data_IF_195785186263
#
_entry.id   IF_195785186263
#
_cell.length_a   1.000
_cell.length_b   1.000
_cell.length_c   1.000
_cell.angle_alpha   90.00
_cell.angle_beta   90.00
_cell.angle_gamma   90.00
#
_symmetry.space_group_name_H-M   'P 1'
#
loop_
_entity.id
_entity.type
_entity.pdbx_description
1 polymer ?
#
# COMPACT_ATOMS: atom_id res chain seq x y z
N UNK A 1 -25.96 -5.75 -14.34
CA UNK A 1 -25.06 -5.41 -15.10
C UNK A 1 -23.69 -5.59 -14.50
N UNK A 2 -22.59 -6.19 -15.15
CA UNK A 2 -21.64 -6.87 -14.38
C UNK A 2 -20.23 -5.73 -14.36
N UNK A 3 -20.00 -5.01 -13.30
CA UNK A 3 -18.78 -4.19 -13.00
C UNK A 3 -18.06 -5.36 -12.24
N UNK A 4 -16.98 -6.49 -12.42
CA UNK A 4 -15.71 -5.80 -11.79
C UNK A 4 -14.81 -5.89 -13.36
N UNK A 5 -14.17 -5.33 -13.69
CA UNK A 5 -12.52 -5.15 -14.55
C UNK A 5 -11.46 -4.84 -13.26
N UNK A 6 -11.95 -4.20 -12.57
CA UNK A 6 -10.76 -3.45 -11.82
C UNK A 6 -10.03 -4.21 -10.26
N UNK A 7 -10.81 -5.07 -9.66
CA UNK A 7 -10.88 -6.16 -8.58
C UNK A 7 -10.11 -6.57 -8.80
N UNK A 8 -10.06 -7.90 -9.96
CA UNK A 8 -9.83 -8.60 -11.33
C UNK A 8 -8.47 -8.41 -11.43
N UNK A 9 -7.96 -7.24 -11.54
CA UNK A 9 -6.64 -6.81 -12.05
C UNK A 9 -5.73 -6.64 -10.61
N UNK A 10 -6.07 -6.02 -9.35
CA UNK A 10 -5.57 -5.89 -7.85
C UNK A 10 -5.08 -6.98 -7.39
N UNK A 11 -6.02 -8.29 -7.53
CA UNK A 11 -5.90 -9.78 -7.35
C UNK A 11 -4.48 -10.24 -8.16
N UNK A 12 -4.59 -9.88 -9.57
CA UNK A 12 -3.41 -10.15 -10.10
C UNK A 12 -2.58 -9.74 -10.03
N UNK A 13 -2.49 -8.41 -10.07
CA UNK A 13 -1.01 -7.67 -9.29
C UNK A 13 -0.51 -8.18 -8.07
N UNK A 14 -1.20 -8.67 -7.07
CA UNK A 14 -1.00 -9.04 -5.92
C UNK A 14 -0.25 -10.48 -6.03
N UNK A 15 -0.91 -11.18 -6.91
CA UNK A 15 -0.74 -12.68 -7.01
C UNK A 15 1.00 -12.84 -7.59
N UNK A 16 0.77 -11.53 -8.50
CA UNK A 16 2.45 -11.11 -9.32
C UNK A 16 3.60 -10.79 -8.32
N UNK A 17 3.18 -10.13 -7.23
CA UNK A 17 3.92 -9.55 -6.20
C UNK A 17 4.03 -10.70 -5.13
N UNK A 18 3.15 -11.69 -4.58
CA UNK A 18 3.60 -13.24 -3.73
C UNK A 18 4.60 -14.19 -4.57
N UNK A 19 4.21 -14.29 -5.60
CA UNK A 19 4.84 -14.91 -7.03
C UNK A 19 6.31 -14.64 -6.65
N UNK A 20 6.66 -13.46 -7.23
CA UNK A 20 7.98 -12.66 -6.81
C UNK A 20 9.03 -12.86 -5.59
N UNK A 21 8.27 -12.72 -4.83
CA UNK A 21 8.51 -12.61 -2.96
C UNK A 21 8.64 -14.23 -3.04
N UNK A 22 8.46 -15.03 -3.39
CA UNK A 22 7.86 -16.58 -3.00
C UNK A 22 9.43 -16.98 -3.55
N UNK A 23 9.31 -16.36 -4.58
CA UNK A 23 10.82 -16.85 -5.69
C UNK A 23 12.43 -16.65 -5.11
N UNK A 24 12.24 -15.34 -4.60
CA UNK A 24 13.52 -14.63 -4.50
C UNK A 24 13.64 -15.17 -2.74
N UNK A 25 12.52 -15.17 -1.84
CA UNK A 25 12.87 -15.68 -0.39
C UNK A 25 13.50 -17.17 -0.43
N UNK A 26 13.07 -17.54 -1.93
CA UNK A 26 14.42 -18.90 -2.29
C UNK A 26 15.62 -19.00 -2.16
N UNK A 27 16.00 -17.87 -2.55
CA UNK A 27 17.75 -17.85 -2.65
C UNK A 27 18.41 -18.40 -2.89
N UNK A 28 18.15 -19.32 -4.37
CA UNK A 28 18.95 -20.06 -5.38
C UNK A 28 18.59 -19.67 -6.37
N UNK A 29 18.99 -18.50 -6.46
CA UNK A 29 18.57 -17.18 -7.79
C UNK A 29 20.07 -17.07 -8.21
N UNK A 30 20.53 -17.09 -9.74
CA UNK A 30 21.43 -16.28 -10.30
C UNK A 30 20.94 -15.01 -9.84
N UNK A 31 22.08 -14.04 -9.49
CA UNK A 31 22.02 -12.19 -9.47
C UNK A 31 21.05 -11.78 -10.46
N UNK A 32 21.53 -12.28 -12.15
CA UNK A 32 20.57 -11.73 -13.04
C UNK A 32 18.94 -11.84 -12.84
N UNK A 33 18.73 -13.16 -12.42
CA UNK A 33 17.40 -13.52 -12.50
C UNK A 33 16.46 -12.80 -11.17
N UNK A 34 17.74 -12.86 -9.97
CA UNK A 34 17.30 -12.35 -8.97
C UNK A 34 16.91 -10.54 -8.94
N UNK A 35 17.86 -9.70 -10.25
CA UNK A 35 17.23 -8.38 -10.46
C UNK A 35 16.13 -8.29 -11.31
N UNK A 36 15.85 -8.94 -12.16
CA UNK A 36 14.95 -9.03 -13.15
C UNK A 36 13.34 -9.25 -11.92
N UNK A 37 13.57 -9.97 -11.28
CA UNK A 37 12.66 -10.69 -9.92
C UNK A 37 12.35 -9.29 -9.13
N UNK A 38 13.48 -8.53 -8.92
CA UNK A 38 12.92 -7.67 -7.94
C UNK A 38 12.34 -6.61 -8.46
N UNK A 39 12.55 -6.17 -10.24
CA UNK A 39 12.44 -5.37 -10.97
C UNK A 39 10.40 -5.37 -11.14
N UNK A 40 10.31 -6.79 -11.50
CA UNK A 40 8.92 -7.69 -11.65
C UNK A 40 7.97 -6.85 -9.93
N UNK A 41 8.79 -7.23 -9.19
CA UNK A 41 8.31 -6.90 -7.80
C UNK A 41 8.05 -5.93 -7.37
N UNK A 42 8.76 -4.61 -7.73
CA UNK A 42 8.47 -3.36 -7.74
C UNK A 42 7.66 -2.74 -8.88
N UNK A 43 7.15 -3.09 -9.48
CA UNK A 43 6.53 -2.77 -10.64
C UNK A 43 5.07 -3.45 -10.24
N UNK A 44 4.73 -4.58 -9.96
CA UNK A 44 3.60 -5.37 -9.18
C UNK A 44 3.03 -4.60 -7.85
N UNK A 45 4.32 -4.55 -7.31
CA UNK A 45 3.80 -3.44 -5.86
C UNK A 45 3.54 -2.03 -6.11
N UNK A 46 3.89 -1.33 -7.04
CA UNK A 46 3.28 0.16 -7.49
C UNK A 46 2.28 -0.03 -8.15
N UNK A 47 1.81 -0.59 -9.00
CA UNK A 47 0.45 -1.49 -9.26
C UNK A 47 -0.86 -1.52 -8.20
N UNK A 48 -0.27 -2.36 -7.13
CA UNK A 48 -1.14 -3.05 -6.30
C UNK A 48 -1.36 -1.47 -5.53
N UNK A 49 -0.24 -0.78 -5.45
CA UNK A 49 -0.35 0.88 -4.35
C UNK A 49 -1.60 1.71 -5.17
N UNK A 50 -1.72 1.84 -6.59
CA UNK A 50 -2.24 2.57 -7.16
C UNK A 50 -3.84 2.20 -7.62
N UNK A 51 -3.97 0.76 -7.36
CA UNK A 51 -5.47 0.43 -7.25
C UNK A 51 -5.80 1.16 -5.68
N UNK A 52 -5.30 0.70 -4.65
CA UNK A 52 -5.60 1.22 -3.57
C UNK A 52 -5.96 2.61 -2.97
N UNK A 53 -4.78 3.52 -3.61
CA UNK A 53 -5.22 4.83 -3.77
C UNK A 53 -6.09 5.19 -5.10
N UNK A 54 -6.67 4.41 -5.74
CA UNK A 54 -7.64 4.77 -6.54
C UNK A 54 -9.11 4.33 -5.57
N UNK A 55 -8.83 3.51 -4.93
CA UNK A 55 -10.26 2.58 -4.54
C UNK A 55 -10.58 3.80 -2.88
N UNK A 56 -9.32 3.91 -2.25
CA UNK A 56 -9.28 5.27 -1.39
C UNK A 56 -10.05 5.96 -1.65
N UNK A 57 -9.64 7.21 -2.61
CA UNK A 57 -10.22 8.35 -3.29
C UNK A 57 -11.55 7.90 -4.14
N UNK A 58 -12.40 6.83 -4.46
CA UNK A 58 -13.55 6.10 -4.32
C UNK A 58 -14.51 6.33 -3.24
N UNK A 59 -13.75 6.21 -1.74
CA UNK A 59 -14.34 6.32 -0.53
C UNK A 59 -14.57 7.36 -0.38
N UNK A 60 -13.51 7.73 -0.62
CA UNK A 60 -13.76 9.25 0.30
C UNK A 60 -14.71 10.00 -0.89
N UNK A 61 -14.85 10.62 -2.19
CA UNK A 61 -15.92 11.04 -2.99
C UNK A 61 -17.37 10.14 -2.37
N UNK A 62 -17.31 9.04 -2.30
CA UNK A 62 -18.67 8.17 -2.13
C UNK A 62 -19.34 9.15 -0.68
N UNK A 63 -18.18 8.77 0.53
CA UNK A 63 -18.30 9.43 1.95
C UNK A 63 -18.96 10.84 1.83
N UNK A 64 -17.95 11.90 1.36
CA UNK A 64 -18.19 13.22 1.08
C UNK A 64 -19.21 13.20 0.45
N UNK A 65 -19.72 12.96 -0.72
CA UNK A 65 -21.15 12.76 -1.23
C UNK A 65 -22.47 12.69 -0.66
N UNK A 66 -21.97 11.86 0.22
CA UNK A 66 -23.44 11.49 1.67
C UNK A 66 -23.13 12.18 2.76
N UNK A 67 -22.10 12.94 3.31
CA UNK A 67 -22.34 13.51 4.70
C UNK A 67 -21.20 14.25 4.07
N UNK A 68 -21.96 15.77 4.20
CA UNK A 68 -21.08 17.17 5.03
C UNK A 68 -21.17 16.57 6.00
N UNK A 69 -19.63 16.43 6.29
CA UNK A 69 -18.47 16.30 7.45
C UNK A 69 -18.39 14.96 8.08
N UNK A 70 -17.56 14.43 7.58
CA UNK A 70 -17.00 13.23 8.17
C UNK A 70 -15.22 13.56 7.91
N UNK A 71 -14.31 13.91 8.61
CA UNK A 71 -13.11 14.11 8.98
C UNK A 71 -12.78 12.94 9.04
N UNK A 72 -11.95 12.37 8.17
CA UNK A 72 -11.23 11.51 8.07
C UNK A 72 -9.77 11.78 9.02
N UNK A 73 -9.29 11.30 10.21
CA UNK A 73 -8.25 11.19 10.61
C UNK A 73 -7.20 10.31 10.34
N UNK A 74 -6.07 10.57 10.17
CA UNK A 74 -5.06 9.59 10.08
C UNK A 74 -4.80 8.87 11.09
N UNK A 75 -4.89 7.20 11.07
CA UNK A 75 -5.28 6.42 11.77
C UNK A 75 -3.54 6.32 12.60
N UNK A 76 -3.18 6.85 13.91
CA UNK A 76 -2.25 6.80 14.36
C UNK A 76 -1.81 5.32 15.43
N UNK A 77 -1.42 4.31 14.61
CA UNK A 77 -1.00 3.18 15.76
C UNK A 77 -0.29 3.52 16.75
N UNK A 78 -0.81 3.22 18.06
CA UNK A 78 -0.39 3.74 19.08
C UNK A 78 1.02 3.02 19.93
N UNK A 79 1.85 3.16 18.65
CA UNK A 79 3.26 2.90 18.91
C UNK A 79 4.05 4.51 18.84
N UNK A 80 3.88 5.73 18.65
CA UNK A 80 4.73 7.07 18.44
C UNK A 80 4.41 7.96 19.09
N UNK A 81 4.45 6.97 20.85
CA UNK A 81 4.25 7.92 22.07
C UNK A 81 5.80 8.24 22.45
N UNK A 82 6.55 7.89 22.27
CA UNK A 82 8.13 8.12 22.49
C UNK A 82 9.01 8.85 21.69
N UNK A 83 8.93 9.73 21.88
CA UNK A 83 9.76 11.19 21.29
C UNK A 83 9.33 12.63 21.90
N UNK A 84 8.67 13.15 23.09
CA UNK A 84 9.20 14.65 23.67
C UNK A 84 9.48 14.73 24.84
N UNK A 85 10.44 14.46 25.61
CA UNK A 85 10.65 14.90 26.87
C UNK A 85 11.23 16.49 26.50
N UNK A 86 10.06 17.52 27.08
CA UNK A 86 10.37 18.72 26.51
C UNK A 86 11.69 19.45 27.16
N UNK A 87 12.65 19.71 26.20
CA UNK A 87 13.12 21.00 26.14
C UNK A 87 12.49 22.23 27.11
N UNK A 88 12.62 22.41 28.31
CA UNK A 88 12.39 23.81 28.57
C UNK A 88 12.84 24.24 29.27
N UNK A 89 14.07 25.16 28.91
CA UNK A 89 15.24 26.34 29.77
C UNK A 89 14.32 26.95 30.89
N UNK A 90 15.43 27.27 31.85
CA UNK A 90 15.58 28.42 32.55
C UNK A 90 14.73 29.04 33.14
N UNK A 91 13.97 28.91 34.31
CA UNK A 91 13.68 30.02 35.31
C UNK A 91 13.91 29.40 36.85
#
# INVERSE_FOLDING_TARGET
>A
MPAPKKGLKFEKALEELERVVARLEKGNLPLEESLQLFEQGIKAARECRAYLEEAEKRVEMLLGSEAGELELSPYASEEDEDENETEDRDK
#
